data_IF_140288958884
#
_entry.id   IF_140288958884
#
_cell.length_a   1.000
_cell.length_b   1.000
_cell.length_c   1.000
_cell.angle_alpha   90.00
_cell.angle_beta   90.00
_cell.angle_gamma   90.00
#
_symmetry.space_group_name_H-M   'P 1'
#
loop_
_entity.id
_entity.type
_entity.pdbx_description
1 polymer ?
#
# COMPACT_ATOMS: atom_id res chain seq x y z
N UNK A 1 -7.59 6.49 -6.22
CA UNK A 1 -6.33 6.01 -7.03
C UNK A 1 -7.00 5.77 -8.47
N UNK A 2 -6.10 6.36 -9.51
CA UNK A 2 -6.37 5.72 -10.88
C UNK A 2 -6.19 4.24 -11.02
N UNK A 3 -6.94 3.54 -11.68
CA UNK A 3 -6.26 2.38 -11.66
C UNK A 3 -5.31 2.00 -12.99
N UNK A 4 -4.16 1.26 -12.58
CA UNK A 4 -3.14 1.47 -13.65
C UNK A 4 -3.20 -0.33 -14.28
N UNK A 5 -2.93 -0.39 -15.36
CA UNK A 5 -2.88 -1.63 -16.05
C UNK A 5 -1.32 -2.20 -15.95
N UNK A 6 -1.72 -3.29 -15.59
CA UNK A 6 0.00 -3.96 -15.45
C UNK A 6 -0.25 -5.44 -16.27
N UNK A 7 1.05 -6.49 -16.58
CA UNK A 7 1.09 -7.37 -16.99
C UNK A 7 0.02 -7.65 -16.79
N UNK A 8 -0.67 -8.62 -15.36
CA UNK A 8 -1.33 -9.61 -15.12
C UNK A 8 -2.89 -8.98 -15.02
N UNK A 9 -3.31 -7.96 -14.63
CA UNK A 9 -4.16 -7.47 -14.87
C UNK A 9 -4.26 -5.80 -14.54
N UNK A 10 -5.31 -5.41 -13.61
CA UNK A 10 -5.70 -3.98 -13.14
C UNK A 10 -5.10 -3.93 -11.82
N UNK A 11 -4.48 -3.11 -11.46
CA UNK A 11 -3.70 -2.64 -9.48
C UNK A 11 -5.20 -1.53 -9.46
N UNK A 12 -5.94 -1.45 -8.88
CA UNK A 12 -6.71 -0.74 -8.07
C UNK A 12 -6.56 -0.16 -7.05
N UNK A 13 -5.47 -0.31 -6.17
CA UNK A 13 -4.51 0.06 -5.46
C UNK A 13 -3.54 0.65 -5.13
N UNK A 14 -3.00 1.21 -3.97
CA UNK A 14 -1.53 1.36 -3.70
C UNK A 14 -1.43 0.66 -2.25
N UNK A 15 0.15 0.61 -1.85
CA UNK A 15 0.48 -0.19 -0.68
C UNK A 15 1.08 1.12 -0.11
N UNK A 16 1.33 1.27 1.06
CA UNK A 16 1.92 2.39 1.82
C UNK A 16 3.21 2.20 2.42
N UNK A 17 4.51 2.55 2.10
CA UNK A 17 6.16 1.69 2.64
C UNK A 17 6.31 3.44 3.05
N UNK A 18 7.58 2.82 4.17
CA UNK A 18 8.99 4.32 3.81
C UNK A 18 10.45 4.03 4.21
N UNK A 19 10.86 4.95 3.51
CA UNK A 19 12.25 4.32 3.71
C UNK A 19 12.78 5.66 2.76
N UNK A 20 14.38 5.66 2.98
CA UNK A 20 15.56 6.87 2.48
C UNK A 20 15.54 5.98 0.55
N UNK A 21 14.79 5.20 0.24
CA UNK A 21 14.56 5.26 -1.02
C UNK A 21 14.91 4.40 -1.97
N UNK A 22 14.89 4.16 -3.40
CA UNK A 22 15.40 2.78 -3.94
C UNK A 22 14.96 1.82 -3.65
N UNK A 23 15.71 0.57 -2.79
CA UNK A 23 15.36 -0.76 -2.49
C UNK A 23 15.02 -0.95 -1.27
N UNK A 24 15.70 -0.27 -0.47
CA UNK A 24 15.48 0.23 1.22
C UNK A 24 13.61 0.89 1.40
N UNK A 25 13.06 0.25 1.38
CA UNK A 25 11.17 0.11 1.51
C UNK A 25 10.99 -0.58 2.60
N UNK A 26 10.47 0.00 3.48
CA UNK A 26 9.98 -1.29 4.59
C UNK A 26 8.16 -0.48 4.64
N UNK A 27 7.13 -2.01 4.39
CA UNK A 27 5.56 -1.53 4.58
C UNK A 27 5.34 -1.36 5.89
N UNK A 28 4.74 -0.42 5.69
CA UNK A 28 3.64 0.17 6.80
C UNK A 28 2.75 -1.29 7.11
N UNK A 29 2.44 -1.55 8.37
CA UNK A 29 1.46 -2.27 9.16
C UNK A 29 0.40 -1.36 9.99
N UNK A 30 -0.64 -2.00 9.94
CA UNK A 30 -1.64 -1.56 10.87
C UNK A 30 -1.13 -1.43 12.41
N UNK A 31 -1.22 -0.77 13.33
CA UNK A 31 -1.67 -1.04 14.33
C UNK A 31 -2.60 -2.19 15.08
N UNK A 32 -2.49 -3.22 16.30
CA UNK A 32 -3.29 -3.84 16.92
C UNK A 32 -4.74 -3.28 16.78
N UNK A 33 -5.30 -4.16 16.54
CA UNK A 33 -7.04 -3.89 16.59
C UNK A 33 -7.61 -3.17 15.53
N UNK A 34 -6.45 -2.89 14.39
CA UNK A 34 -7.34 -2.19 13.25
C UNK A 34 -8.13 -3.26 12.36
N UNK A 35 -9.05 -2.89 11.31
CA UNK A 35 -9.28 -4.24 11.02
C UNK A 35 -10.31 -3.93 9.62
N UNK A 36 -9.82 -4.47 8.64
CA UNK A 36 -10.65 -4.12 7.21
C UNK A 36 -11.11 -3.22 6.61
N UNK A 37 -10.76 -2.26 6.06
CA UNK A 37 -11.83 -1.09 5.72
C UNK A 37 -11.62 -0.13 7.02
N UNK A 38 -10.85 -0.01 7.90
CA UNK A 38 -10.70 0.92 8.53
C UNK A 38 -10.25 2.24 7.84
N UNK A 39 -10.65 3.52 8.13
CA UNK A 39 -9.82 4.22 7.70
C UNK A 39 -8.57 5.34 7.86
N UNK A 40 -8.07 5.11 6.99
CA UNK A 40 -6.64 5.57 7.71
C UNK A 40 -6.56 7.34 7.71
N UNK A 41 -6.45 7.63 8.76
CA UNK A 41 -6.36 9.36 9.17
C UNK A 41 -4.99 9.46 9.70
#
# INVERSE_FOLDING_TARGET
LKPRKMRFGVSEGMVLAAGPGGSDLYILEPDDGATPGMRVT
#
